data_IF_427481204522
#
_entry.id   IF_427481204522
#
_cell.length_a   1.000
_cell.length_b   1.000
_cell.length_c   1.000
_cell.angle_alpha   90.00
_cell.angle_beta   90.00
_cell.angle_gamma   90.00
#
_symmetry.space_group_name_H-M   'P 1'
#
loop_
_entity.id
_entity.type
_entity.pdbx_description
1 polymer ?
#
# COMPACT_ATOMS: atom_id res chain seq x y z
N UNK A 1 34.37 -53.25 16.11
CA UNK A 1 34.73 -53.54 17.78
C UNK A 1 33.68 -52.58 17.68
N UNK A 2 32.58 -52.63 18.30
CA UNK A 2 31.40 -53.30 19.97
C UNK A 2 31.94 -51.94 20.63
N UNK A 3 30.46 -51.66 21.50
CA UNK A 3 29.21 -51.88 21.91
C UNK A 3 28.57 -50.79 21.66
N UNK A 4 26.97 -50.53 21.40
CA UNK A 4 26.29 -51.32 22.46
C UNK A 4 26.01 -50.36 23.78
N UNK A 5 24.71 -50.02 24.23
CA UNK A 5 23.63 -50.38 24.54
C UNK A 5 22.66 -49.10 25.37
N UNK A 6 21.34 -49.15 24.90
CA UNK A 6 20.21 -49.27 25.96
C UNK A 6 19.91 -48.41 26.70
N UNK A 7 18.59 -47.81 26.08
CA UNK A 7 17.18 -47.81 27.18
C UNK A 7 16.80 -47.88 28.74
N UNK A 8 16.21 -47.12 28.91
CA UNK A 8 14.89 -47.24 29.39
C UNK A 8 14.24 -46.16 30.37
N UNK A 9 12.85 -45.53 29.71
CA UNK A 9 11.71 -45.25 30.20
C UNK A 9 11.65 -44.94 31.46
N UNK A 10 10.85 -43.46 31.95
CA UNK A 10 9.46 -43.21 32.90
C UNK A 10 8.59 -42.50 32.37
N UNK A 11 7.29 -43.39 32.41
CA UNK A 11 5.96 -42.68 32.59
C UNK A 11 5.73 -42.33 34.08
N UNK A 12 4.88 -40.94 33.87
CA UNK A 12 4.11 -41.03 35.34
C UNK A 12 2.68 -40.17 34.78
N UNK A 13 1.45 -40.75 34.92
CA UNK A 13 0.59 -40.22 35.15
C UNK A 13 -0.67 -39.26 36.04
N UNK A 14 -1.42 -39.06 36.13
CA UNK A 14 -2.68 -38.47 37.03
C UNK A 14 -2.33 -37.71 38.40
N UNK A 15 -3.51 -36.73 38.52
CA UNK A 15 -4.88 -37.16 38.98
C UNK A 15 -5.39 -35.55 39.22
N UNK A 16 -6.81 -35.76 38.68
CA UNK A 16 -7.79 -34.97 38.87
C UNK A 16 -8.51 -34.96 40.48
N UNK A 17 -8.88 -34.50 40.77
CA UNK A 17 -9.62 -34.26 42.28
C UNK A 17 -10.17 -32.59 42.59
N UNK A 18 -10.95 -31.97 43.47
CA UNK A 18 -12.85 -32.36 43.33
C UNK A 18 -13.55 -30.87 43.54
N UNK A 19 -14.23 -30.96 43.03
CA UNK A 19 -15.59 -30.65 44.31
C UNK A 19 -16.04 -30.01 45.33
N UNK A 20 -16.68 -28.71 45.05
CA UNK A 20 -18.00 -28.63 45.47
C UNK A 20 -18.11 -27.89 46.94
N UNK A 21 -18.66 -26.59 47.06
CA UNK A 21 -19.45 -26.36 48.04
C UNK A 21 -20.80 -25.62 47.96
N UNK A 22 -21.59 -26.06 47.92
CA UNK A 22 -23.13 -25.64 48.19
C UNK A 22 -23.44 -24.67 49.12
N UNK A 23 -23.79 -23.59 49.69
CA UNK A 23 -24.82 -23.14 50.45
C UNK A 23 -25.88 -21.94 50.02
N UNK A 24 -27.13 -22.44 50.83
CA UNK A 24 -28.31 -22.04 50.14
C UNK A 24 -28.76 -20.65 51.13
N UNK A 25 -29.28 -20.07 50.45
CA UNK A 25 -30.28 -18.74 50.89
C UNK A 25 -31.69 -18.17 50.44
N UNK A 26 -33.14 -18.26 50.42
CA UNK A 26 -34.14 -17.74 49.90
C UNK A 26 -34.42 -16.60 50.36
N UNK A 27 -34.67 -15.47 49.72
CA UNK A 27 -35.85 -15.31 49.87
C UNK A 27 -36.21 -13.98 48.68
N UNK A 28 -37.82 -14.14 48.70
CA UNK A 28 -38.56 -13.53 47.01
C UNK A 28 -38.73 -12.37 47.45
N UNK A 29 -38.18 -10.98 46.95
CA UNK A 29 -39.53 -9.83 46.56
C UNK A 29 -39.25 -9.04 45.09
N UNK A 30 -40.74 -8.92 45.38
CA UNK A 30 -41.11 -8.52 43.32
C UNK A 30 -40.99 -7.07 43.36
N UNK A 31 -40.48 -6.30 42.23
CA UNK A 31 -40.93 -5.15 42.70
C UNK A 31 -40.95 -5.02 40.81
N UNK A 32 -41.34 -4.55 40.19
CA UNK A 32 -42.04 -4.00 38.87
C UNK A 32 -40.57 -3.01 38.24
N UNK A 33 -40.23 -3.89 37.11
CA UNK A 33 -39.37 -2.48 36.53
C UNK A 33 -40.10 -2.49 35.04
N UNK A 34 -40.80 -1.19 35.19
CA UNK A 34 -41.26 -0.12 33.84
C UNK A 34 -40.63 -1.01 32.56
N UNK A 35 -41.02 -1.26 31.74
CA UNK A 35 -40.34 -0.92 30.00
C UNK A 35 -40.11 0.21 29.46
N UNK A 36 -38.95 0.37 29.16
CA UNK A 36 -38.98 1.70 28.50
C UNK A 36 -36.89 0.92 28.56
N UNK A 37 -36.43 1.34 27.22
CA UNK A 37 -36.84 1.58 25.81
C UNK A 37 -36.28 0.52 24.63
N UNK A 38 -36.81 0.19 23.61
CA UNK A 38 -36.76 -0.37 22.07
C UNK A 38 -35.83 0.88 22.00
N UNK A 39 -34.38 0.93 22.21
CA UNK A 39 -33.70 2.26 21.32
C UNK A 39 -32.65 0.81 20.30
N UNK A 40 -33.99 0.21 19.05
CA UNK A 40 -32.90 0.23 18.03
C UNK A 40 -32.03 0.80 17.32
N UNK A 41 -31.02 0.50 16.70
CA UNK A 41 -30.54 1.29 15.98
C UNK A 41 -30.28 2.07 15.02
N UNK A 42 -30.79 3.36 15.87
CA UNK A 42 -30.77 4.60 14.45
C UNK A 42 -29.54 4.81 13.68
N UNK A 43 -29.68 4.20 12.63
CA UNK A 43 -28.75 4.63 11.52
C UNK A 43 -29.42 5.75 11.47
N UNK A 44 -28.65 6.53 11.58
CA UNK A 44 -28.80 8.01 10.74
C UNK A 44 -28.53 7.96 9.27
N UNK A 45 -29.02 8.24 8.31
CA UNK A 45 -28.98 7.77 7.02
C UNK A 45 -27.52 8.77 6.21
N UNK A 46 -26.50 8.91 7.08
CA UNK A 46 -25.74 9.08 6.44
C UNK A 46 -24.85 8.31 5.72
N UNK A 47 -24.50 8.65 4.40
CA UNK A 47 -23.81 8.00 3.30
C UNK A 47 -22.45 7.27 4.71
N UNK A 48 -22.65 5.84 4.66
CA UNK A 48 -21.28 5.34 5.21
C UNK A 48 -20.20 5.83 3.95
N UNK A 49 -19.57 6.76 4.05
CA UNK A 49 -18.38 7.14 3.19
C UNK A 49 -17.48 5.92 3.12
N UNK A 50 -17.26 5.06 1.70
CA UNK A 50 -16.58 3.98 1.80
C UNK A 50 -14.82 4.70 2.11
N UNK A 51 -14.61 4.51 2.89
CA UNK A 51 -12.96 4.77 3.63
C UNK A 51 -12.56 4.29 2.59
N UNK A 52 -11.44 4.94 2.05
CA UNK A 52 -10.10 4.75 0.95
C UNK A 52 -9.08 4.47 1.62
N UNK A 53 -8.30 3.81 0.86
CA UNK A 53 -7.08 2.50 1.72
C UNK A 53 -6.04 3.40 2.22
N UNK A 54 -5.46 3.26 3.25
CA UNK A 54 -4.23 3.73 3.54
C UNK A 54 -3.39 3.04 3.43
N UNK A 55 -2.18 2.95 2.57
CA UNK A 55 -0.95 2.13 3.04
C UNK A 55 -0.13 2.63 4.27
N UNK A 56 -0.61 1.16 5.14
CA UNK A 56 0.12 1.29 6.69
C UNK A 56 2.00 0.80 6.55
N UNK A 57 2.28 0.50 5.23
CA UNK A 57 3.67 0.44 5.35
C UNK A 57 4.59 1.63 4.80
N UNK A 58 3.73 2.11 4.03
CA UNK A 58 4.20 3.24 3.09
C UNK A 58 3.44 4.60 3.55
N UNK A 59 3.52 4.88 4.69
CA UNK A 59 2.59 6.04 5.30
C UNK A 59 3.02 7.64 4.70
N UNK A 60 2.15 7.97 4.44
CA UNK A 60 1.63 9.23 4.00
C UNK A 60 2.33 10.48 5.11
N UNK A 61 3.57 10.03 5.24
CA UNK A 61 4.77 11.37 5.98
C UNK A 61 5.77 11.26 5.79
N UNK A 62 6.72 11.83 6.56
CA UNK A 62 8.14 12.09 6.31
C UNK A 62 9.23 10.66 5.81
N UNK A 63 8.40 9.83 6.51
CA UNK A 63 9.24 8.58 6.57
C UNK A 63 9.57 7.88 5.43
N UNK A 64 8.09 7.98 4.69
CA UNK A 64 8.00 7.34 3.15
C UNK A 64 8.70 8.23 2.02
N UNK A 65 9.34 10.07 2.39
CA UNK A 65 10.12 10.81 2.00
C UNK A 65 11.56 10.61 1.93
N UNK A 66 11.95 10.43 2.87
CA UNK A 66 13.16 10.39 3.63
C UNK A 66 13.75 9.00 4.35
N UNK A 67 15.05 9.08 4.23
CA UNK A 67 15.66 7.60 4.97
C UNK A 67 16.51 7.88 5.97
N UNK A 68 16.78 9.12 6.65
CA UNK A 68 17.73 9.02 7.61
C UNK A 68 17.47 10.69 8.28
N UNK A 69 16.27 11.37 7.74
CA UNK A 69 16.54 12.73 8.02
C UNK A 69 14.65 13.45 8.70
N UNK A 70 14.76 13.37 9.88
CA UNK A 70 13.52 14.08 10.09
C UNK A 70 13.62 15.59 9.68
N UNK A 71 13.06 15.62 8.65
CA UNK A 71 13.10 17.24 7.82
C UNK A 71 11.71 17.37 8.24
N UNK A 72 11.35 17.87 9.88
CA UNK A 72 10.38 18.26 10.40
C UNK A 72 9.85 19.83 9.82
N UNK A 73 10.52 20.28 9.08
CA UNK A 73 10.21 21.73 9.05
C UNK A 73 10.07 21.95 7.11
N UNK A 74 9.50 20.57 6.72
CA UNK A 74 9.23 21.01 5.03
C UNK A 74 7.76 21.32 4.74
N UNK A 75 7.13 22.11 5.58
CA UNK A 75 6.27 23.01 5.47
C UNK A 75 5.32 23.23 4.11
N UNK A 76 5.96 22.76 2.88
CA UNK A 76 5.84 23.11 1.62
C UNK A 76 5.36 21.41 0.97
N UNK A 77 5.44 20.28 1.46
CA UNK A 77 4.95 19.16 1.12
C UNK A 77 3.83 19.11 1.94
N UNK A 78 2.51 18.30 1.25
CA UNK A 78 1.41 17.87 1.49
C UNK A 78 1.25 16.31 1.64
N UNK A 79 0.45 15.91 1.27
CA UNK A 79 0.05 14.23 0.75
C UNK A 79 -1.30 14.46 0.45
N UNK A 80 -1.38 14.40 -0.90
CA UNK A 80 -3.21 14.37 -1.51
C UNK A 80 -3.26 13.73 -2.30
N UNK A 81 -4.45 13.01 -2.65
CA UNK A 81 -4.75 12.08 -3.47
C UNK A 81 -5.19 12.68 -4.67
N UNK A 82 -5.29 12.33 -5.86
CA UNK A 82 -5.36 12.84 -7.23
C UNK A 82 -7.21 13.90 -7.23
N UNK A 83 -7.76 13.20 -6.88
CA UNK A 83 -9.08 13.68 -6.58
C UNK A 83 -9.03 14.91 -5.66
N UNK A 84 -8.04 15.53 -4.94
CA UNK A 84 -8.14 16.36 -3.95
C UNK A 84 -7.85 17.91 -4.63
N UNK A 85 -7.05 18.17 -5.42
CA UNK A 85 -6.09 18.62 -5.81
C UNK A 85 -6.67 18.52 -7.96
N UNK A 86 -7.16 17.53 -8.58
CA UNK A 86 -6.98 17.76 -10.11
C UNK A 86 -8.72 17.31 -10.12
N UNK A 87 -9.28 18.02 -10.75
CA UNK A 87 -10.46 17.90 -11.12
C UNK A 87 -11.33 16.79 -12.31
N UNK A 88 -10.86 16.40 -13.33
CA UNK A 88 -10.60 15.10 -13.37
C UNK A 88 -9.06 14.14 -13.68
N UNK A 89 -9.10 13.77 -12.47
CA UNK A 89 -8.23 12.88 -12.72
C UNK A 89 -8.16 10.99 -13.65
N UNK A 90 -7.40 11.15 -13.85
CA UNK A 90 -6.97 9.79 -14.95
C UNK A 90 -5.79 8.69 -14.66
N UNK A 91 -6.09 7.74 -14.08
CA UNK A 91 -5.40 6.71 -14.11
C UNK A 91 -4.02 5.98 -15.35
N UNK A 92 -4.81 6.41 -16.05
CA UNK A 92 -4.46 6.33 -17.60
C UNK A 92 -5.24 7.12 -18.74
N UNK A 93 -4.34 7.94 -19.62
CA UNK A 93 -5.01 8.29 -20.50
C UNK A 93 -4.15 8.03 -21.82
N UNK A 94 -5.13 6.99 -22.61
CA UNK A 94 -4.73 6.61 -23.95
C UNK A 94 -3.48 7.31 -24.99
N UNK A 95 -2.74 6.88 -25.48
CA UNK A 95 -2.31 7.55 -26.69
C UNK A 95 -0.71 7.75 -26.39
N UNK A 96 -0.68 8.90 -25.83
CA UNK A 96 0.27 10.36 -26.09
C UNK A 96 1.10 9.88 -24.52
N UNK A 97 0.53 9.88 -23.80
CA UNK A 97 0.92 10.02 -22.12
C UNK A 97 1.83 9.01 -21.65
N UNK A 98 1.72 8.13 -21.76
CA UNK A 98 3.02 6.67 -21.82
C UNK A 98 3.77 7.08 -21.95
N UNK A 99 4.51 8.04 -23.23
CA UNK A 99 5.71 8.09 -23.64
C UNK A 99 6.31 9.52 -23.53
N UNK A 100 5.39 10.30 -22.66
CA UNK A 100 6.03 11.25 -22.17
C UNK A 100 5.91 11.43 -20.50
N UNK A 101 7.04 10.97 -20.26
CA UNK A 101 7.12 10.93 -19.00
C UNK A 101 8.17 12.43 -18.66
N UNK A 102 8.24 12.89 -17.23
CA UNK A 102 8.81 14.01 -16.87
C UNK A 102 9.39 13.84 -15.62
N UNK A 103 10.57 14.01 -15.39
CA UNK A 103 11.63 14.46 -14.00
C UNK A 103 10.74 15.28 -13.45
N UNK A 104 10.74 14.96 -12.16
CA UNK A 104 10.17 16.23 -11.13
C UNK A 104 11.37 16.38 -10.30
N UNK A 105 11.55 16.99 -8.99
CA UNK A 105 12.76 17.26 -7.94
C UNK A 105 13.21 16.20 -7.69
N UNK A 106 13.35 14.92 -8.16
CA UNK A 106 14.06 13.60 -7.61
C UNK A 106 14.99 13.34 -8.50
N UNK A 107 16.04 12.51 -7.59
CA UNK A 107 17.26 12.58 -9.01
C UNK A 107 17.36 10.96 -9.23
N UNK A 108 15.97 10.53 -9.99
CA UNK A 108 15.93 9.52 -10.28
C UNK A 108 15.83 9.02 -11.94
N UNK A 109 16.26 9.78 -12.46
CA UNK A 109 15.81 9.84 -14.17
C UNK A 109 16.49 8.87 -14.54
N UNK A 110 17.52 7.91 -14.18
CA UNK A 110 17.51 6.26 -14.70
C UNK A 110 16.22 5.17 -14.12
N UNK A 111 15.22 5.63 -13.53
CA UNK A 111 14.18 4.74 -12.95
C UNK A 111 13.36 5.70 -13.88
N UNK A 112 13.06 6.86 -14.60
CA UNK A 112 12.36 7.35 -15.89
C UNK A 112 12.85 6.75 -16.89
N UNK A 113 14.03 7.20 -17.18
CA UNK A 113 14.25 6.41 -19.16
C UNK A 113 13.94 5.09 -18.88
N UNK A 114 14.27 4.39 -18.11
CA UNK A 114 13.53 2.73 -18.16
C UNK A 114 12.10 2.83 -18.53
N UNK A 115 11.32 3.39 -17.50
CA UNK A 115 9.68 3.81 -17.72
C UNK A 115 9.25 3.87 -19.04
N UNK A 116 10.10 5.28 -19.50
CA UNK A 116 9.73 5.67 -21.20
C UNK A 116 9.98 4.31 -22.05
N UNK A 117 10.96 3.73 -21.74
CA UNK A 117 10.92 2.94 -22.48
C UNK A 117 10.54 1.42 -22.43
N UNK A 118 10.01 1.02 -21.37
CA UNK A 118 8.91 0.33 -20.94
C UNK A 118 7.44 0.79 -21.51
N UNK A 119 7.01 1.56 -21.55
CA UNK A 119 6.16 2.08 -22.17
C UNK A 119 5.72 2.00 -23.81
N UNK A 120 7.39 2.15 -24.37
CA UNK A 120 7.12 1.87 -26.13
C UNK A 120 7.27 -0.20 -26.45
N UNK A 121 6.73 -0.89 -24.97
CA UNK A 121 6.44 -2.15 -24.96
C UNK A 121 5.56 -2.29 -24.40
N UNK A 122 3.91 -2.58 -25.08
CA UNK A 122 3.05 -2.73 -23.91
C UNK A 122 2.61 -3.95 -23.44
N UNK A 123 3.32 -5.28 -23.83
CA UNK A 123 3.39 -6.23 -23.28
C UNK A 123 3.77 -6.42 -21.89
N UNK A 124 5.11 -5.38 -21.87
CA UNK A 124 6.05 -5.57 -21.18
C UNK A 124 5.45 -4.54 -19.94
N UNK A 125 4.51 -3.93 -20.49
CA UNK A 125 3.68 -2.33 -19.57
C UNK A 125 2.68 -2.59 -18.95
N UNK A 126 2.20 -3.71 -19.11
CA UNK A 126 1.02 -3.92 -18.95
C UNK A 126 1.31 -5.50 -17.49
N UNK A 127 2.41 -5.80 -17.96
CA UNK A 127 3.10 -6.51 -16.61
C UNK A 127 3.71 -6.10 -15.20
N UNK A 128 4.08 -4.70 -15.41
CA UNK A 128 4.61 -3.79 -14.35
C UNK A 128 3.51 -3.24 -13.79
N UNK A 129 2.47 -2.62 -14.95
CA UNK A 129 1.66 -1.83 -14.59
C UNK A 129 -0.30 -2.48 -14.99
N UNK A 130 -0.77 -3.28 -13.98
CA UNK A 130 -1.82 -4.20 -14.38
C UNK A 130 -2.93 -3.22 -14.58
N UNK A 131 -4.04 -4.00 -15.64
CA UNK A 131 -4.98 -3.33 -16.13
C UNK A 131 -5.99 -3.46 -15.15
N UNK A 132 -5.53 -4.30 -13.87
CA UNK A 132 -6.78 -4.61 -13.26
C UNK A 132 -6.96 -3.16 -12.30
N UNK A 133 -5.93 -2.36 -12.53
CA UNK A 133 -6.41 -1.12 -11.89
C UNK A 133 -7.33 -0.49 -12.07
N UNK A 134 -8.07 0.04 -11.17
CA UNK A 134 -9.54 0.97 -11.80
C UNK A 134 -9.44 2.53 -11.73
N UNK A 135 -9.99 2.98 -12.76
CA UNK A 135 -10.02 4.18 -12.94
C UNK A 135 -10.55 4.82 -12.02
N UNK A 136 -10.05 6.34 -11.64
CA UNK A 136 -10.30 7.27 -10.42
C UNK A 136 -12.08 7.74 -10.51
N UNK A 137 -12.64 7.62 -11.48
CA UNK A 137 -14.36 7.59 -11.52
C UNK A 137 -14.98 6.41 -12.30
N UNK A 138 -14.42 5.48 -11.50
CA UNK A 138 -15.10 3.95 -11.31
C UNK A 138 -15.48 3.91 -10.10
N UNK A 139 -16.73 3.19 -9.82
CA UNK A 139 -17.24 3.06 -8.69
C UNK A 139 -16.68 2.34 -7.71
N UNK A 140 -15.79 1.15 -8.33
CA UNK A 140 -15.33 -0.18 -7.54
C UNK A 140 -13.91 1.08 -6.61
N UNK A 141 -13.35 2.22 -7.33
CA UNK A 141 -12.14 2.73 -6.96
C UNK A 141 -12.45 2.82 -5.21
N UNK A 142 -11.51 2.21 -4.20
CA UNK A 142 -11.09 2.61 -2.92
C UNK A 142 -9.81 3.14 -3.17
N UNK A 143 -8.94 3.72 -3.62
CA UNK A 143 -7.98 4.58 -3.25
C UNK A 143 -6.53 3.34 -3.57
N UNK A 144 -6.48 2.38 -3.45
CA UNK A 144 -5.64 1.60 -3.71
C UNK A 144 -4.97 1.16 -5.34
N UNK A 145 -4.04 1.39 -5.15
CA UNK A 145 -3.46 0.60 -6.84
C UNK A 145 -2.18 -0.30 -6.28
N UNK A 146 -1.63 -0.99 -7.07
CA UNK A 146 -0.48 -2.04 -7.56
C UNK A 146 -0.34 -1.96 -8.59
N UNK A 147 1.09 -2.26 -8.71
CA UNK A 147 2.43 -2.78 -9.78
C UNK A 147 2.97 -3.95 -9.12
N UNK A 148 3.96 -4.38 -10.66
CA UNK A 148 4.38 -5.65 -10.36
C UNK A 148 6.11 -5.18 -10.68
N UNK A 149 7.16 -5.58 -9.69
CA UNK A 149 8.07 -5.02 -9.93
C UNK A 149 9.32 -6.70 -10.14
N UNK A 150 10.53 -7.07 -10.83
CA UNK A 150 11.03 -8.34 -10.67
C UNK A 150 11.97 -7.97 -9.74
N UNK A 151 12.18 -9.06 -8.95
CA UNK A 151 12.89 -8.96 -7.58
C UNK A 151 13.62 -10.34 -7.37
N UNK A 152 14.94 -10.24 -7.23
CA UNK A 152 15.43 -11.99 -6.87
C UNK A 152 14.80 -12.81 -7.95
N UNK A 153 14.26 -12.96 -8.73
CA UNK A 153 14.16 -14.00 -9.36
C UNK A 153 12.71 -14.34 -9.78
N UNK A 154 11.84 -13.65 -9.04
CA UNK A 154 10.31 -13.39 -8.95
C UNK A 154 9.95 -12.15 -9.25
N UNK A 155 8.27 -12.11 -9.32
CA UNK A 155 7.57 -11.18 -10.01
C UNK A 155 7.15 -10.71 -8.35
N UNK A 156 7.35 -9.13 -7.91
CA UNK A 156 6.75 -9.17 -6.56
C UNK A 156 5.81 -7.85 -6.84
N UNK A 157 4.04 -8.13 -6.12
CA UNK A 157 3.21 -6.86 -6.29
C UNK A 157 3.99 -6.30 -5.37
N UNK A 158 3.39 -4.68 -5.93
CA UNK A 158 3.69 -3.89 -4.35
C UNK A 158 1.97 -2.93 -4.16
N UNK A 159 1.86 -3.17 -3.29
CA UNK A 159 0.15 -2.55 -3.27
C UNK A 159 0.60 -0.68 -2.56
N UNK A 160 -0.03 0.32 -3.47
CA UNK A 160 -0.08 1.85 -2.59
C UNK A 160 -1.33 2.44 -2.48
N UNK A 161 -1.65 3.29 -1.49
CA UNK A 161 -2.31 3.88 -1.56
C UNK A 161 -2.17 4.92 -2.62
N UNK A 162 -3.11 5.98 -3.13
CA UNK A 162 -3.26 7.06 -3.96
C UNK A 162 -2.84 8.42 -3.67
N UNK A 163 -2.48 8.63 -1.88
CA UNK A 163 -1.88 10.07 -2.18
C UNK A 163 -0.36 10.08 -2.29
N UNK A 164 -0.34 10.98 -2.45
CA UNK A 164 0.80 11.28 -3.92
C UNK A 164 1.29 12.93 -2.82
N UNK A 165 2.57 13.09 -2.76
CA UNK A 165 3.33 14.47 -2.47
C UNK A 165 3.20 15.32 -3.43
N UNK A 166 2.73 16.44 -2.95
CA UNK A 166 2.40 17.76 -3.62
C UNK A 166 3.23 19.31 -2.71
N UNK A 167 3.13 20.08 -3.40
CA UNK A 167 4.11 20.86 -3.09
C UNK A 167 2.26 21.98 -2.92
N UNK A 168 2.48 23.30 -1.78
CA UNK A 168 1.50 24.33 -1.20
C UNK A 168 0.76 24.32 -2.98
N UNK A 169 1.06 24.75 -3.71
CA UNK A 169 -0.06 24.82 -4.82
C UNK A 169 -0.75 23.35 -5.72
N UNK A 170 -0.14 22.29 -5.19
CA UNK A 170 -1.01 21.27 -5.98
C UNK A 170 0.05 20.37 -6.94
N UNK A 171 0.84 21.09 -7.22
CA UNK A 171 1.73 20.08 -7.83
C UNK A 171 2.37 18.81 -7.61
N UNK A 172 2.40 18.10 -8.10
CA UNK A 172 3.61 16.74 -8.20
C UNK A 172 4.84 17.17 -7.52
N UNK A 173 5.36 17.13 -6.55
CA UNK A 173 6.78 16.78 -6.21
C UNK A 173 8.05 16.54 -6.90
N UNK A 174 7.45 14.97 -7.57
CA UNK A 174 8.21 13.90 -7.84
C UNK A 174 7.60 13.83 -9.34
N UNK A 175 7.80 12.23 -10.03
CA UNK A 175 7.53 12.09 -11.31
C UNK A 175 6.31 12.07 -11.54
N UNK A 176 5.98 12.87 -12.89
CA UNK A 176 4.81 13.18 -13.76
C UNK A 176 4.70 12.92 -15.12
N UNK A 177 3.45 12.52 -15.56
CA UNK A 177 3.79 12.76 -16.90
C UNK A 177 3.17 14.45 -17.88
N UNK A 178 3.42 14.03 -19.02
CA UNK A 178 3.04 15.57 -19.78
C UNK A 178 1.62 15.98 -19.44
N UNK A 179 1.06 14.50 -19.78
CA UNK A 179 -0.51 15.06 -19.46
C UNK A 179 -1.25 15.44 -17.82
N UNK A 180 -0.95 16.52 -17.81
CA UNK A 180 -1.22 17.00 -16.18
C UNK A 180 -2.54 15.76 -15.18
N UNK A 181 -3.30 15.59 -15.98
CA UNK A 181 -4.49 14.48 -15.09
C UNK A 181 -4.01 13.29 -14.91
N UNK A 182 -3.05 12.96 -15.76
CA UNK A 182 -2.58 11.16 -15.80
C UNK A 182 -1.78 10.90 -14.73
N UNK A 183 -2.17 9.82 -13.64
CA UNK A 183 -0.87 9.56 -12.57
C UNK A 183 -0.53 8.21 -12.33
N UNK A 184 -0.61 7.66 -13.73
CA UNK A 184 -0.24 5.85 -13.57
C UNK A 184 1.59 6.05 -13.17
N UNK A 185 1.99 7.20 -13.35
CA UNK A 185 3.21 7.10 -13.17
C UNK A 185 4.05 7.39 -12.14
N UNK A 186 3.64 9.03 -11.81
CA UNK A 186 3.47 9.15 -10.27
C UNK A 186 3.18 8.23 -9.17
N UNK A 187 2.07 7.35 -9.43
CA UNK A 187 1.89 5.83 -8.63
C UNK A 187 2.55 5.04 -8.56
N UNK A 188 3.14 4.53 -9.79
CA UNK A 188 4.58 3.71 -10.45
C UNK A 188 5.58 4.11 -9.15
N UNK A 189 6.27 5.35 -9.40
CA UNK A 189 7.28 5.32 -8.92
C UNK A 189 7.08 5.84 -7.03
N UNK A 190 6.23 5.70 -7.07
CA UNK A 190 5.45 5.61 -5.35
C UNK A 190 5.87 4.13 -5.40
N UNK A 191 5.23 3.25 -5.70
CA UNK A 191 5.19 1.81 -5.73
C UNK A 191 6.33 1.44 -5.61
N UNK A 192 7.97 1.97 -6.12
CA UNK A 192 9.20 1.65 -6.58
C UNK A 192 9.77 2.40 -5.19
N UNK A 193 9.04 3.25 -5.07
CA UNK A 193 9.63 3.99 -3.69
C UNK A 193 9.62 3.25 -2.11
N UNK A 194 8.33 2.43 -2.74
CA UNK A 194 8.17 1.82 -1.25
C UNK A 194 8.81 0.71 -1.39
N UNK A 195 9.22 -0.38 -2.48
CA UNK A 195 10.13 -1.08 -2.71
C UNK A 195 11.34 -1.14 -2.19
N UNK A 196 11.83 0.01 -2.45
CA UNK A 196 13.50 0.82 -2.02
C UNK A 196 13.24 1.35 -0.65
N UNK A 197 12.16 1.69 0.26
CA UNK A 197 11.82 2.07 1.44
C UNK A 197 11.71 3.74 1.47
N UNK A 198 11.94 4.46 0.41
CA UNK A 198 12.00 5.81 0.56
C UNK A 198 11.78 6.78 -0.89
N UNK A 199 11.41 7.48 -0.56
CA UNK A 199 11.33 8.04 -2.07
C UNK A 199 13.14 8.80 -2.11
N UNK A 200 13.63 9.13 -1.17
CA UNK A 200 14.87 9.71 -1.16
C UNK A 200 16.17 7.92 -1.61
N UNK A 201 15.49 6.94 -1.47
CA UNK A 201 16.40 6.28 -2.01
C UNK A 201 16.05 5.81 -3.18
N UNK A 202 15.30 6.42 -4.11
CA UNK A 202 15.99 6.37 -5.12
C UNK A 202 16.83 7.10 -6.26
N UNK A 203 17.21 8.14 -5.51
CA UNK A 203 18.32 9.11 -5.51
C UNK A 203 19.22 8.98 -5.63
N UNK A 204 19.99 8.60 -7.25
CA UNK A 204 21.65 8.27 -7.49
C UNK A 204 21.45 7.04 -7.77
N UNK A 205 20.26 6.31 -7.90
CA UNK A 205 20.57 4.64 -8.69
C UNK A 205 21.03 4.20 -9.80
N UNK A 206 21.05 3.23 -10.36
CA UNK A 206 21.50 3.13 -11.42
C UNK A 206 20.85 2.07 -13.11
N UNK A 207 20.79 2.96 -13.89
CA UNK A 207 19.71 2.39 -15.12
C UNK A 207 19.47 1.00 -15.22
N UNK A 208 20.55 0.16 -15.50
CA UNK A 208 20.42 -1.14 -15.17
C UNK A 208 19.68 -1.75 -14.45
N UNK A 209 19.59 -1.79 -13.15
CA UNK A 209 18.75 -1.86 -11.90
C UNK A 209 17.62 -1.55 -12.03
N UNK A 210 17.12 -0.39 -12.77
CA UNK A 210 15.42 -0.24 -12.91
C UNK A 210 15.29 -1.09 -14.04
N UNK A 211 15.95 -1.06 -15.21
CA UNK A 211 15.49 -2.04 -16.33
C UNK A 211 15.41 -3.70 -16.24
N UNK A 212 16.07 -4.20 -14.95
CA UNK A 212 16.10 -5.46 -14.92
C UNK A 212 14.55 -5.29 -14.06
N UNK A 213 14.65 -4.86 -12.75
CA UNK A 213 13.65 -4.86 -12.33
C UNK A 213 12.00 -4.26 -13.34
N UNK A 214 11.98 -4.06 -14.20
CA UNK A 214 11.33 -3.60 -15.03
C UNK A 214 10.84 -4.52 -16.55
N UNK A 215 11.81 -4.81 -16.92
CA UNK A 215 11.74 -5.62 -18.02
C UNK A 215 12.07 -7.49 -18.09
N UNK A 216 12.81 -7.79 -16.92
CA UNK A 216 13.07 -9.43 -17.00
C UNK A 216 13.78 -9.72 -17.82
N UNK A 217 15.25 -8.99 -18.17
CA UNK A 217 15.47 -9.95 -19.24
C UNK A 217 16.24 -11.22 -19.01
N UNK A 218 15.74 -11.98 -19.71
CA UNK A 218 16.57 -13.58 -19.10
C UNK A 218 17.18 -13.35 -21.03
N UNK A 219 18.36 -13.53 -20.11
CA UNK A 219 19.30 -14.41 -21.33
C UNK A 219 19.18 -16.00 -21.55
N UNK A 220 18.34 -16.09 -22.31
CA UNK A 220 18.13 -17.29 -23.17
C UNK A 220 19.48 -17.91 -24.10
#
# INVERSE_FOLDING_TARGET
MVNREENIVEENELSLSNENDVSSDSSEEDVSTKHNDDIGPISDGSPIEKELFEDPEFPANNFSLYRWRDKSDNKEIKWKRPKQFKDVPKFFVEGFSRFDVRQGKLGDCWFLASCASLATVPELFVQVVPEENVEFDDDDYDGMFHFRFWQYGEWVTVVVDDRLPVNEKGNLLYGKTSTENEFWFALLEKAYAKLHGSYEALVGGLGEDAMVDLTVIHHR
#
